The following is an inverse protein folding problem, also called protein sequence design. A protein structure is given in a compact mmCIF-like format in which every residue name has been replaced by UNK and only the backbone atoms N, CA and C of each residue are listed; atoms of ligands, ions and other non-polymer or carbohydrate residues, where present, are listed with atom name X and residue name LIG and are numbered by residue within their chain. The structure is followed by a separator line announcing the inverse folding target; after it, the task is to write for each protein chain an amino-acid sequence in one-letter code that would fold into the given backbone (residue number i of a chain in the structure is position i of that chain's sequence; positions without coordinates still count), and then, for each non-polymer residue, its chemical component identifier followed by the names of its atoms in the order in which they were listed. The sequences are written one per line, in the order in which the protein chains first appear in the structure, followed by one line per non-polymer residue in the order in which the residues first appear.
data_IF_873336287677
#
_entry.id   IF_873336287677
#
_cell.length_a   1.000
_cell.length_b   1.000
_cell.length_c   1.000
_cell.angle_alpha   90.00
_cell.angle_beta   90.00
_cell.angle_gamma   90.00
#
_symmetry.space_group_name_H-M   'P 1'
#
loop_
_entity.id
_entity.type
_entity.pdbx_description
1 polymer ?
#
# COMPACT_ATOMS: atom_id res chain seq x y z
N UNK A 1 -6.71 -4.73 36.59
CA UNK A 1 -6.32 -5.10 35.83
C UNK A 1 -5.81 -4.17 34.55
N UNK A 2 -4.43 -3.78 33.89
CA UNK A 2 -3.71 -2.89 32.97
C UNK A 2 -4.21 -3.80 31.85
N UNK A 3 -4.98 -3.13 30.29
CA UNK A 3 -4.31 -3.79 29.17
C UNK A 3 -2.99 -3.48 29.04
N UNK A 4 -2.61 -4.52 27.62
CA UNK A 4 -1.41 -4.70 27.36
C UNK A 4 -1.11 -3.61 26.27
N UNK A 5 0.30 -3.33 26.89
CA UNK A 5 0.91 -1.67 26.30
C UNK A 5 2.28 -2.55 25.45
N UNK A 6 2.32 -2.84 24.60
CA UNK A 6 4.16 -2.85 23.87
C UNK A 6 5.03 -2.53 23.84
N UNK A 7 5.96 -2.76 23.90
CA UNK A 7 7.54 -1.93 24.65
C UNK A 7 8.03 -1.77 23.02
N UNK A 8 9.04 -0.76 22.43
CA UNK A 8 9.92 -1.12 21.77
C UNK A 8 10.82 -2.39 20.93
N UNK A 9 11.09 -3.15 22.26
CA UNK A 9 11.50 -3.78 22.25
C UNK A 9 11.28 -5.23 21.97
N UNK A 10 9.73 -5.65 22.21
CA UNK A 10 8.68 -6.47 21.60
C UNK A 10 8.40 -6.16 20.37
N UNK A 11 9.31 -5.50 19.58
CA UNK A 11 8.45 -5.30 17.99
C UNK A 11 9.33 -5.69 17.09
N UNK A 12 8.55 -6.97 16.72
CA UNK A 12 9.30 -7.95 15.48
C UNK A 12 8.72 -7.11 13.92
N UNK A 13 9.33 -6.68 13.28
CA UNK A 13 8.81 -6.45 11.99
C UNK A 13 8.74 -7.58 10.78
N UNK A 14 8.23 -8.10 10.15
CA UNK A 14 8.26 -8.94 9.45
C UNK A 14 8.28 -8.49 8.29
N UNK A 15 8.85 -9.18 6.81
CA UNK A 15 8.96 -8.78 5.78
C UNK A 15 7.98 -9.47 4.51
N UNK A 16 7.27 -8.73 4.10
CA UNK A 16 6.13 -9.56 3.16
C UNK A 16 5.86 -8.95 1.93
N UNK A 17 6.06 -9.89 1.08
CA UNK A 17 5.94 -9.94 -0.56
C UNK A 17 4.28 -10.33 -0.93
N UNK A 18 4.35 -9.15 -1.63
CA UNK A 18 2.73 -9.07 -2.16
C UNK A 18 2.92 -8.79 -3.90
N UNK A 19 2.34 -10.00 -4.59
CA UNK A 19 2.56 -9.68 -5.86
C UNK A 19 1.02 -8.88 -6.30
N UNK A 20 1.12 -8.08 -7.02
CA UNK A 20 -0.21 -6.79 -7.63
C UNK A 20 -0.93 -7.57 -8.80
N UNK A 21 -0.66 -8.29 -9.53
CA UNK A 21 -0.98 -8.82 -10.88
C UNK A 21 -2.17 -9.03 -10.40
N UNK A 22 -3.27 -8.65 -11.49
CA UNK A 22 -4.62 -8.62 -11.35
C UNK A 22 -5.39 -8.28 -10.13
N UNK A 23 -4.67 -7.45 -9.14
CA UNK A 23 -5.67 -7.31 -7.91
C UNK A 23 -6.36 -5.89 -7.91
N UNK A 24 -7.04 -6.05 -7.60
CA UNK A 24 -8.19 -4.85 -6.94
C UNK A 24 -7.59 -3.58 -6.58
N UNK A 25 -6.76 -2.61 -6.83
CA UNK A 25 -5.97 -1.67 -6.12
C UNK A 25 -6.51 -1.07 -4.47
N UNK A 26 -7.96 -0.87 -4.51
CA UNK A 26 -9.05 -0.48 -3.50
C UNK A 26 -8.53 -1.50 -2.28
N UNK A 27 -8.84 -2.67 -2.57
CA UNK A 27 -8.87 -4.05 -1.81
C UNK A 27 -7.61 -4.06 -0.86
N UNK A 28 -6.29 -4.69 -2.79
CA UNK A 28 -4.85 -4.80 -2.12
C UNK A 28 -4.38 -3.47 -1.32
N UNK A 29 -4.87 -2.12 -1.36
CA UNK A 29 -4.13 -0.99 -0.49
C UNK A 29 -4.98 -1.17 1.11
N UNK A 30 -5.98 -1.55 0.93
CA UNK A 30 -6.94 -1.70 2.45
C UNK A 30 -5.87 -3.09 3.38
N UNK A 31 -5.64 -3.78 2.50
CA UNK A 31 -4.68 -5.35 3.28
C UNK A 31 -3.55 -4.89 3.70
N UNK A 32 -2.70 -4.07 2.45
CA UNK A 32 -1.89 -3.78 3.27
C UNK A 32 -1.35 -2.32 3.84
N UNK A 33 -2.63 -1.65 3.81
CA UNK A 33 -2.67 -0.33 5.08
C UNK A 33 -2.72 -1.49 6.70
N UNK A 34 -3.63 -2.53 6.51
CA UNK A 34 -3.80 -3.51 7.73
C UNK A 34 -2.22 -3.83 8.46
N UNK A 35 -1.64 -4.02 7.32
CA UNK A 35 -0.31 -4.91 7.60
C UNK A 35 0.62 -3.62 7.89
N UNK A 36 1.04 -3.17 7.11
CA UNK A 36 1.77 -1.73 7.23
C UNK A 36 1.34 -0.66 8.82
N UNK A 37 0.18 -1.24 9.54
CA UNK A 37 -0.56 -0.45 10.96
C UNK A 37 0.02 -1.66 11.75
N UNK A 38 0.09 -2.96 11.82
CA UNK A 38 0.22 -3.77 12.58
C UNK A 38 -0.76 -4.39 12.95
N UNK A 39 -2.02 -3.89 12.59
CA UNK A 39 -3.80 -4.47 12.95
C UNK A 39 -4.36 -5.73 12.71
N UNK A 40 -3.32 -6.65 12.03
CA UNK A 40 -3.30 -7.68 11.85
C UNK A 40 -2.70 -9.26 13.07
N UNK A 41 -2.02 -8.29 14.20
CA UNK A 41 -1.62 -8.86 15.17
C UNK A 41 -2.53 -8.76 16.64
N UNK A 42 -2.54 -9.33 17.11
CA UNK A 42 -3.28 -9.20 18.50
C UNK A 42 -2.80 -8.38 19.60
N UNK A 43 -1.59 -8.16 19.39
CA UNK A 43 -0.48 -7.38 20.05
C UNK A 43 -0.61 -5.88 19.71
N UNK A 44 -1.34 -5.40 18.65
CA UNK A 44 -1.97 -3.68 18.18
C UNK A 44 -1.74 -2.70 19.51
N UNK A 45 -0.98 -1.83 19.56
CA UNK A 45 -0.79 -0.85 20.17
C UNK A 45 -1.05 0.25 19.32
N UNK A 46 -2.03 1.14 19.23
CA UNK A 46 -1.79 2.50 18.57
C UNK A 46 -1.19 3.20 18.29
N UNK A 47 -0.16 3.60 19.50
CA UNK A 47 0.60 4.69 19.47
C UNK A 47 2.12 4.38 18.92
N UNK A 48 2.26 3.19 18.65
CA UNK A 48 3.08 2.30 18.41
C UNK A 48 3.33 2.05 17.27
N UNK A 49 4.53 1.78 16.18
CA UNK A 49 4.60 1.58 15.01
C UNK A 49 5.03 -0.01 14.98
N UNK A 50 4.46 -0.99 15.01
CA UNK A 50 4.45 -2.45 15.09
C UNK A 50 4.01 -3.46 13.51
N UNK A 51 4.11 -2.60 13.13
CA UNK A 51 3.39 -2.68 11.09
C UNK A 51 4.88 -3.36 10.58
N UNK A 52 4.47 -4.42 9.80
CA UNK A 52 5.12 -5.37 9.14
C UNK A 52 5.73 -4.35 7.81
N UNK A 53 7.37 -4.31 7.39
CA UNK A 53 7.71 -3.67 6.25
C UNK A 53 6.51 -4.70 4.80
N UNK A 54 6.15 -3.73 3.88
CA UNK A 54 5.13 -4.81 2.72
C UNK A 54 6.33 -4.28 1.44
N UNK A 55 6.50 -5.01 0.67
CA UNK A 55 6.53 -5.32 -0.67
C UNK A 55 6.00 -5.50 -1.86
N UNK A 56 5.29 -4.67 -2.35
CA UNK A 56 4.70 -4.59 -3.53
C UNK A 56 5.47 -4.85 -4.91
N UNK A 57 4.92 -6.02 -5.83
CA UNK A 57 5.53 -6.08 -7.23
C UNK A 57 4.38 -6.28 -8.01
N UNK A 58 4.91 -5.99 -9.17
CA UNK A 58 4.22 -5.71 -10.81
C UNK A 58 2.47 -4.93 -10.04
N UNK A 59 3.28 -3.64 -9.58
CA UNK A 59 2.08 -2.44 -9.34
C UNK A 59 1.52 -1.94 -10.38
N UNK A 60 2.43 -2.33 -11.70
CA UNK A 60 1.47 -1.57 -13.19
C UNK A 60 0.44 -2.47 -13.26
N UNK A 61 0.43 -3.49 -12.85
CA UNK A 61 -0.34 -4.70 -13.53
C UNK A 61 -1.97 -4.36 -12.27
N UNK A 62 -1.97 -3.77 -11.74
CA UNK A 62 -2.74 -3.39 -10.54
C UNK A 62 -4.61 -3.00 -11.99
N UNK A 63 -5.82 -3.53 -11.13
CA UNK A 63 -7.01 -3.24 -11.67
C UNK A 63 -7.58 -2.14 -11.04
N UNK A 64 -8.64 -1.07 -11.72
CA UNK A 64 -9.37 -0.46 -11.15
C UNK A 64 -10.58 -0.97 -11.92
N UNK A 65 -11.70 -1.42 -10.67
CA UNK A 65 -12.71 -1.75 -11.38
C UNK A 65 -13.74 -0.37 -12.26
N UNK A 66 -14.92 -1.04 -13.20
CA UNK A 66 -15.62 -0.20 -13.59
C UNK A 66 -15.17 0.92 -14.75
N UNK A 67 -15.59 2.57 -14.86
CA UNK A 67 -14.95 3.55 -15.73
C UNK A 67 -13.63 4.01 -14.76
N UNK A 68 -13.19 4.14 -13.42
CA UNK A 68 -12.97 4.51 -13.13
C UNK A 68 -11.23 4.97 -13.74
N UNK A 69 -10.66 3.71 -14.32
CA UNK A 69 -9.37 4.07 -15.04
C UNK A 69 -9.21 5.52 -15.69
N UNK A 70 -10.54 5.67 -16.23
CA UNK A 70 -10.35 6.59 -17.29
C UNK A 70 -11.40 7.99 -16.29
N UNK A 71 -12.31 7.91 -15.67
CA UNK A 71 -12.88 9.05 -15.35
C UNK A 71 -12.56 9.67 -13.54
N UNK A 72 -11.46 8.58 -12.69
CA UNK A 72 -10.71 8.90 -11.65
C UNK A 72 -9.68 9.86 -11.83
N UNK A 73 -9.42 11.18 -11.45
CA UNK A 73 -8.51 12.19 -11.86
C UNK A 73 -7.46 12.05 -9.96
N UNK A 74 -6.01 12.26 -10.15
CA UNK A 74 -5.20 12.57 -9.31
C UNK A 74 -4.86 13.94 -9.27
N UNK A 75 -5.16 14.50 -8.79
CA UNK A 75 -5.53 16.15 -8.42
C UNK A 75 -3.49 16.41 -7.63
N UNK A 76 -3.06 17.49 -7.49
CA UNK A 76 -2.25 18.24 -7.23
C UNK A 76 -2.21 19.92 -7.46
N UNK A 77 -1.41 20.64 -6.59
CA UNK A 77 -1.51 21.84 -6.63
C UNK A 77 0.20 22.32 -6.75
N UNK A 78 0.59 23.13 -7.68
CA UNK A 78 1.92 23.55 -7.44
C UNK A 78 2.68 24.49 -6.22
N UNK A 79 1.18 25.21 -5.96
CA UNK A 79 1.07 26.56 -5.19
C UNK A 79 1.30 27.93 -5.64
N UNK A 80 1.20 28.21 -6.86
CA UNK A 80 0.92 28.97 -7.38
C UNK A 80 -0.58 29.13 -7.85
N UNK A 81 -1.26 30.48 -8.31
CA UNK A 81 -2.35 30.93 -8.86
C UNK A 81 -2.25 30.39 -9.93
N UNK A 82 -3.82 29.31 -10.88
CA UNK A 82 -3.60 28.67 -11.54
C UNK A 82 -2.81 27.46 -11.61
N UNK A 83 -2.41 26.43 -10.31
CA UNK A 83 -1.75 25.91 -10.30
C UNK A 83 -2.15 24.47 -10.02
N UNK A 84 -2.85 23.98 -10.36
CA UNK A 84 -3.88 22.97 -9.97
C UNK A 84 -3.43 21.65 -11.15
N UNK A 85 -2.92 20.94 -11.39
CA UNK A 85 -2.68 19.54 -12.46
C UNK A 85 -3.49 18.61 -12.04
N UNK A 86 -3.94 17.93 -12.66
CA UNK A 86 -4.68 16.60 -12.78
C UNK A 86 -3.91 15.78 -13.51
N UNK A 87 -4.24 14.55 -13.14
CA UNK A 87 -3.75 13.22 -14.56
C UNK A 87 -4.78 11.93 -13.88
N UNK A 88 -5.78 11.73 -14.76
CA UNK A 88 -6.15 10.10 -14.90
C UNK A 88 -5.59 8.90 -14.48
N UNK A 89 -6.14 7.88 -14.19
CA UNK A 89 -5.11 6.51 -13.60
C UNK A 89 -4.64 6.29 -14.86
N UNK A 90 -5.82 6.06 -15.75
CA UNK A 90 -4.84 5.31 -16.95
C UNK A 90 -3.66 6.40 -17.41
N UNK A 91 -3.53 7.60 -17.22
CA UNK A 91 -1.86 7.98 -17.91
C UNK A 91 -0.95 7.87 -16.34
N UNK A 92 -1.33 7.64 -15.21
CA UNK A 92 -0.68 7.22 -13.99
C UNK A 92 0.23 5.48 -14.76
N UNK A 93 -0.54 4.85 -14.39
CA UNK A 93 -0.25 3.40 -14.93
C UNK A 93 0.51 3.46 -16.07
N UNK A 94 -0.14 4.53 -17.23
CA UNK A 94 0.70 4.16 -18.21
C UNK A 94 1.96 5.10 -18.61
N UNK A 95 2.11 5.78 -17.33
CA UNK A 95 3.17 6.74 -16.81
C UNK A 95 4.20 6.72 -17.10
N UNK A 96 5.06 7.25 -16.34
CA UNK A 96 6.42 6.86 -15.77
C UNK A 96 6.70 6.53 -14.50
N UNK A 97 5.52 6.56 -13.24
CA UNK A 97 5.48 6.16 -12.57
C UNK A 97 4.71 5.40 -11.71
N UNK A 98 4.25 4.25 -12.21
CA UNK A 98 3.11 3.29 -11.86
C UNK A 98 2.50 3.04 -10.64
N UNK A 99 3.76 2.60 -10.15
CA UNK A 99 3.33 2.43 -8.10
C UNK A 99 2.90 3.32 -7.46
N UNK A 100 2.96 4.83 -8.03
CA UNK A 100 2.25 5.79 -7.22
C UNK A 100 0.66 5.88 -7.16
N UNK A 101 0.03 4.99 -8.18
CA UNK A 101 -1.74 4.69 -7.71
C UNK A 101 -1.85 3.95 -6.53
N UNK A 102 -0.90 3.02 -6.07
CA UNK A 102 -0.96 1.81 -5.34
C UNK A 102 -0.52 3.27 -3.85
N UNK A 103 0.66 3.43 -3.93
CA UNK A 103 1.08 4.35 -2.78
C UNK A 103 -0.21 5.22 -2.25
N UNK A 104 -0.44 6.34 -3.70
CA UNK A 104 -1.53 7.09 -3.20
C UNK A 104 -2.46 6.67 -2.47
N UNK A 105 -3.14 5.24 -2.21
CA UNK A 105 -4.28 4.39 -2.90
C UNK A 105 -4.08 4.66 -0.65
N UNK A 106 -2.84 3.66 -0.66
CA UNK A 106 -2.25 3.41 0.38
C UNK A 106 -2.23 4.21 1.67
N UNK A 107 -1.53 5.44 0.99
CA UNK A 107 -0.94 6.65 1.95
C UNK A 107 -2.73 7.06 2.73
N UNK A 108 -3.70 7.11 1.99
CA UNK A 108 -4.68 7.87 2.38
C UNK A 108 -5.41 6.99 3.56
N UNK A 109 -5.21 5.56 3.46
CA UNK A 109 -5.76 4.68 3.97
C UNK A 109 -4.75 4.72 5.92
N UNK A 110 -3.58 4.96 6.16
CA UNK A 110 -2.86 5.46 7.12
C UNK A 110 -3.32 6.33 7.45
N UNK A 111 -2.94 6.75 9.06
CA UNK A 111 -3.58 7.67 10.16
C UNK A 111 -2.48 8.60 9.80
N UNK A 112 -3.38 10.09 10.06
CA UNK A 112 -2.51 11.52 9.61
C UNK A 112 -0.94 11.30 10.61
N UNK A 113 -0.35 12.50 10.59
CA UNK A 113 0.57 12.76 11.51
C UNK A 113 2.12 11.84 11.08
N UNK A 114 2.77 12.21 12.12
CA UNK A 114 4.81 11.64 12.30
C UNK A 114 4.51 10.08 11.74
N UNK A 115 3.37 9.18 13.06
CA UNK A 115 3.47 7.68 13.19
C UNK A 115 3.13 7.05 11.73
N UNK A 116 2.27 8.10 10.61
CA UNK A 116 1.56 7.75 9.88
C UNK A 116 2.81 7.86 8.60
N UNK A 117 2.98 8.89 8.59
CA UNK A 117 4.43 9.01 7.82
C UNK A 117 5.51 8.38 7.95
N UNK A 118 5.96 7.79 9.26
CA UNK A 118 7.03 6.64 9.57
C UNK A 118 6.46 4.90 8.83
N UNK A 119 5.07 4.91 8.99
CA UNK A 119 4.82 3.52 8.51
C UNK A 119 4.44 3.34 6.80
N UNK A 120 4.55 4.24 6.45
CA UNK A 120 4.56 4.81 4.88
C UNK A 120 5.58 4.50 4.04
N UNK A 121 6.81 4.69 5.35
CA UNK A 121 8.15 4.61 5.00
C UNK A 121 8.63 3.11 5.15
N UNK A 122 8.10 2.30 5.85
CA UNK A 122 7.81 0.78 5.32
C UNK A 122 6.72 0.01 4.28
N UNK A 123 6.58 0.54 3.39
CA UNK A 123 5.87 0.39 2.20
C UNK A 123 6.66 0.37 0.97
N UNK A 124 7.10 -0.33 0.10
CA UNK A 124 8.04 -0.74 -0.89
C UNK A 124 7.32 -1.23 -2.01
N UNK A 125 7.27 -0.26 -3.12
CA UNK A 125 6.15 -0.58 -4.49
C UNK A 125 7.01 -0.63 -5.57
N UNK A 126 7.50 -1.52 -6.02
CA UNK A 126 7.88 -1.86 -6.99
C UNK A 126 6.96 -2.01 -8.93
N UNK A 127 7.09 -1.16 -9.82
CA UNK A 127 6.26 -1.61 -11.25
C UNK A 127 6.66 -2.77 -11.63
N UNK A 128 7.67 -3.36 -11.53
CA UNK A 128 8.31 -5.07 -11.53
C UNK A 128 8.00 -5.81 -11.00
N UNK A 129 8.54 -6.73 -11.88
CA UNK A 129 8.33 -7.82 -10.77
C UNK A 129 9.73 -7.94 -9.58
N UNK A 130 10.70 -7.76 -9.76
CA UNK A 130 12.51 -7.92 -9.63
C UNK A 130 11.75 -6.67 -7.91
N UNK A 131 12.45 -6.91 -6.97
CA UNK A 131 12.53 -5.92 -5.74
C UNK A 131 14.33 -6.29 -5.50
N UNK A 132 14.56 -5.50 -4.67
CA UNK A 132 16.39 -5.51 -4.62
C UNK A 132 16.49 -6.11 -3.04
N UNK A 133 15.41 -6.47 -2.28
CA UNK A 133 15.45 -6.80 -0.52
C UNK A 133 15.32 -8.50 -0.40
N UNK A 134 16.01 -9.17 -1.60
CA UNK A 134 15.82 -10.63 -1.78
C UNK A 134 16.67 -11.25 -0.19
N UNK A 135 17.64 -10.10 0.39
CA UNK A 135 18.67 -10.64 1.72
C UNK A 135 17.71 -10.44 2.70
N UNK A 136 16.58 -9.96 2.75
CA UNK A 136 15.24 -9.93 3.66
C UNK A 136 14.53 -10.75 4.10
N UNK A 137 14.56 -12.06 2.99
CA UNK A 137 13.85 -13.47 3.26
C UNK A 137 11.89 -13.04 3.35
N UNK A 138 11.95 -11.82 2.41
CA UNK A 138 10.34 -11.60 2.60
C UNK A 138 9.03 -12.70 2.48
N UNK A 139 8.33 -12.74 3.29
CA UNK A 139 7.01 -13.88 3.65
C UNK A 139 6.32 -13.10 2.35
N UNK A 140 5.51 -14.46 1.53
CA UNK A 140 4.74 -14.49 0.30
C UNK A 140 3.44 -14.41 0.66
N UNK A 141 2.83 -13.21 0.79
CA UNK A 141 1.36 -12.72 1.23
C UNK A 141 0.25 -12.98 0.36
N UNK A 142 0.05 -14.16 -0.23
CA UNK A 142 -1.18 -14.42 -1.12
C UNK A 142 -2.61 -13.65 -0.99
N UNK A 143 -2.71 -12.48 -1.45
CA UNK A 143 -4.05 -11.91 -1.33
C UNK A 143 -5.01 -11.78 -2.47
N UNK A 144 -4.80 -12.90 -3.20
CA UNK A 144 -6.06 -13.19 -4.51
C UNK A 144 -6.72 -14.36 -3.68
N UNK A 145 -6.06 -15.05 -2.83
CA UNK A 145 -6.72 -16.67 -2.15
C UNK A 145 -7.38 -15.96 -1.14
N UNK A 146 -7.48 -14.65 -0.31
CA UNK A 146 -7.91 -14.60 0.98
C UNK A 146 -9.79 -13.92 0.51
N UNK A 147 -10.28 -13.52 -1.19
CA UNK A 147 -11.08 -13.20 -1.35
C UNK A 147 -11.23 -13.16 -2.45
N UNK A 148 -12.55 -13.95 -3.47
CA UNK A 148 -12.65 -14.00 -4.64
C UNK A 148 -12.53 -12.57 -5.33
N UNK A 149 -13.19 -11.59 -4.54
CA UNK A 149 -13.17 -10.32 -5.11
C UNK A 149 -12.36 -9.41 -4.85
N UNK A 150 -10.91 -10.02 -4.52
CA UNK A 150 -9.94 -9.56 -4.75
C UNK A 150 -9.51 -9.42 -5.95
N UNK A 151 -9.47 -10.42 -6.66
CA UNK A 151 -8.62 -10.64 -8.02
C UNK A 151 -9.75 -10.35 -8.57
N UNK A 152 -9.18 -9.81 -10.21
CA UNK A 152 -10.45 -9.49 -11.33
C UNK A 152 -9.68 -9.89 -12.57
N UNK A 153 -9.90 -11.18 -12.62
CA UNK A 153 -9.60 -11.24 -14.40
C UNK A 153 -10.90 -10.40 -15.35
N UNK A 154 -10.11 -10.56 -16.49
CA UNK A 154 -11.36 -9.29 -17.72
C UNK A 154 -11.85 -9.74 -18.10
#
# INVERSE_FOLDING_TARGET
MSTYTAKPGDITKKWVLIDATDLVVGRLASIVALRLRGKHLPTFTPNMDMGDNVIVINAEKVKLTGKKLDQRKFFWHTGYPGGIKDRTQRQLLNGRFPERVLENAVRRMLPGGPLGRQQLRNLRVYAGDQHPHEAQSPEKVDVAAMNSKNVRAD
#
